data_IF_038588105138
#
_entry.id   IF_038588105138
#
_cell.length_a   1.000
_cell.length_b   1.000
_cell.length_c   1.000
_cell.angle_alpha   90.00
_cell.angle_beta   90.00
_cell.angle_gamma   90.00
#
_symmetry.space_group_name_H-M   'P 1'
#
loop_
_entity.id
_entity.type
_entity.pdbx_description
1 polymer ?
#
# COMPACT_ATOMS: atom_id res chain seq x y z
N UNK A 1 -13.91 -25.34 -35.39
CA UNK A 1 -14.27 -25.90 -33.90
C UNK A 1 -13.60 -24.26 -33.51
N UNK A 2 -13.75 -23.87 -32.42
CA UNK A 2 -12.56 -23.15 -31.54
C UNK A 2 -11.40 -23.98 -31.09
N UNK A 3 -10.11 -23.21 -30.91
CA UNK A 3 -8.90 -24.21 -29.95
C UNK A 3 -8.87 -23.26 -28.89
N UNK A 4 -9.79 -22.52 -28.33
CA UNK A 4 -9.97 -21.74 -26.78
C UNK A 4 -11.45 -22.50 -25.99
N UNK A 5 -11.07 -22.95 -25.05
CA UNK A 5 -11.65 -23.61 -23.97
C UNK A 5 -12.26 -22.48 -23.13
N UNK A 6 -13.15 -22.14 -23.31
CA UNK A 6 -14.04 -20.91 -21.91
C UNK A 6 -13.63 -21.86 -20.60
N UNK A 7 -13.13 -20.89 -19.58
CA UNK A 7 -12.81 -20.81 -18.42
C UNK A 7 -14.09 -19.84 -17.52
N UNK A 8 -14.94 -20.11 -17.22
CA UNK A 8 -15.80 -19.32 -16.72
C UNK A 8 -16.02 -19.54 -15.23
N UNK A 9 -16.84 -18.84 -14.29
CA UNK A 9 -16.60 -18.74 -13.31
C UNK A 9 -16.09 -20.26 -12.03
N UNK A 10 -17.18 -21.26 -12.30
CA UNK A 10 -17.23 -22.62 -11.82
C UNK A 10 -16.11 -23.03 -11.60
N UNK A 11 -16.00 -23.46 -13.58
CA UNK A 11 -14.44 -23.92 -13.93
C UNK A 11 -13.22 -23.32 -13.21
N UNK A 12 -13.06 -21.94 -12.81
CA UNK A 12 -12.00 -21.24 -11.56
C UNK A 12 -12.26 -22.07 -10.49
N UNK A 13 -13.23 -21.73 -9.86
CA UNK A 13 -13.64 -22.28 -8.25
C UNK A 13 -13.34 -24.03 -8.50
N UNK A 14 -13.19 -24.74 -9.40
CA UNK A 14 -13.12 -25.88 -9.09
C UNK A 14 -11.73 -26.32 -9.48
N UNK A 15 -11.08 -25.23 -10.58
CA UNK A 15 -9.38 -25.14 -10.24
C UNK A 15 -8.39 -25.02 -9.12
N UNK A 16 -9.55 -23.86 -8.20
CA UNK A 16 -8.85 -23.46 -7.24
C UNK A 16 -9.15 -24.64 -5.83
N UNK A 17 -10.12 -25.45 -5.98
CA UNK A 17 -10.34 -26.39 -5.08
C UNK A 17 -9.26 -27.78 -5.23
N UNK A 18 -9.34 -27.35 -6.38
CA UNK A 18 -8.26 -29.00 -7.12
C UNK A 18 -6.71 -28.82 -6.96
N UNK A 19 -6.17 -27.66 -7.29
CA UNK A 19 -5.15 -26.98 -7.20
C UNK A 19 -4.18 -26.38 -6.48
N UNK A 20 -4.79 -25.53 -5.45
CA UNK A 20 -4.52 -24.53 -4.50
C UNK A 20 -4.41 -25.06 -3.11
N UNK A 21 -3.05 -24.91 -2.64
CA UNK A 21 -2.54 -25.34 -1.04
C UNK A 21 -3.78 -25.23 -0.48
N UNK A 22 -3.94 -26.60 0.33
CA UNK A 22 -4.99 -26.94 1.15
C UNK A 22 -5.11 -25.36 2.46
N UNK A 23 -4.37 -24.74 2.81
CA UNK A 23 -4.09 -23.74 3.37
C UNK A 23 -4.79 -22.24 2.79
N UNK A 24 -5.51 -22.40 1.28
CA UNK A 24 -5.45 -21.47 0.59
C UNK A 24 -6.55 -20.78 0.61
N UNK A 25 -6.73 -19.49 0.60
CA UNK A 25 -8.20 -19.04 0.41
C UNK A 25 -9.07 -19.41 -1.02
N UNK A 26 -10.20 -19.66 -0.96
CA UNK A 26 -10.97 -20.65 -1.95
C UNK A 26 -11.66 -19.24 -2.62
N UNK A 27 -12.36 -18.85 -3.27
CA UNK A 27 -13.41 -17.63 -3.91
C UNK A 27 -14.60 -18.36 -3.53
N UNK A 28 -14.63 -19.55 -4.12
CA UNK A 28 -15.82 -20.11 -3.47
C UNK A 28 -16.22 -20.18 -2.09
N UNK A 29 -15.49 -19.98 -1.22
CA UNK A 29 -15.63 -20.28 0.29
C UNK A 29 -15.20 -18.88 1.14
N UNK A 30 -15.84 -17.60 0.01
CA UNK A 30 -15.54 -15.81 0.65
C UNK A 30 -16.66 -16.30 1.68
N UNK A 31 -16.36 -15.35 2.94
CA UNK A 31 -17.35 -14.63 4.04
C UNK A 31 -18.20 -13.43 3.18
N UNK A 32 -17.91 -12.97 1.50
CA UNK A 32 -18.92 -12.44 0.66
C UNK A 32 -18.82 -10.85 1.12
N UNK A 33 -19.92 -10.28 0.59
CA UNK A 33 -19.81 -8.80 0.70
C UNK A 33 -20.70 -7.98 1.51
N UNK A 34 -20.68 -6.66 1.62
CA UNK A 34 -20.89 -6.35 2.83
C UNK A 34 -22.76 -5.71 2.31
N UNK A 35 -23.09 -5.71 0.73
CA UNK A 35 -24.24 -6.07 0.45
C UNK A 35 -24.03 -6.66 -0.91
N UNK A 36 -25.39 -7.86 -0.76
CA UNK A 36 -25.27 -8.39 -1.39
C UNK A 36 -25.56 -8.52 -2.81
N UNK A 37 -24.80 -8.71 -4.09
CA UNK A 37 -25.13 -9.06 -6.03
C UNK A 37 -24.51 -9.64 -6.19
N UNK A 38 -25.49 -9.93 -7.43
CA UNK A 38 -25.48 -11.23 -8.31
C UNK A 38 -23.99 -11.07 -8.40
N UNK A 39 -23.16 -12.93 -8.43
CA UNK A 39 -22.77 -13.71 -8.83
C UNK A 39 -21.91 -12.84 -10.67
N UNK A 40 -20.72 -12.91 -10.81
CA UNK A 40 -20.31 -12.83 -12.24
C UNK A 40 -20.24 -14.31 -12.77
N UNK A 41 -20.54 -14.43 -14.35
CA UNK A 41 -20.56 -15.68 -14.43
C UNK A 41 -18.81 -16.01 -14.90
N UNK A 42 -17.92 -14.90 -15.39
CA UNK A 42 -16.65 -15.39 -15.76
C UNK A 42 -15.69 -15.65 -14.54
N UNK A 43 -15.48 -14.31 -13.79
CA UNK A 43 -14.59 -14.02 -12.96
C UNK A 43 -15.35 -14.33 -11.34
N UNK A 44 -14.02 -14.64 -10.87
CA UNK A 44 -14.01 -15.16 -9.42
C UNK A 44 -14.27 -13.93 -8.16
N UNK A 45 -15.16 -14.09 -7.21
CA UNK A 45 -15.00 -13.02 -6.18
C UNK A 45 -14.04 -11.89 -5.80
N UNK A 46 -12.64 -12.53 -6.09
CA UNK A 46 -11.22 -11.81 -6.15
C UNK A 46 -11.00 -10.70 -7.08
N UNK A 47 -10.83 -11.93 -8.45
CA UNK A 47 -11.43 -11.21 -9.46
C UNK A 47 -11.92 -10.03 -9.78
N UNK A 48 -12.46 -9.70 -9.34
CA UNK A 48 -14.21 -8.88 -9.67
C UNK A 48 -13.13 -8.02 -8.54
N UNK A 49 -12.90 -7.95 -7.49
CA UNK A 49 -12.32 -6.96 -6.36
C UNK A 49 -10.91 -5.98 -6.96
N UNK A 50 -10.18 -7.15 -7.63
CA UNK A 50 -8.88 -6.38 -8.51
C UNK A 50 -9.49 -5.42 -9.29
N UNK A 51 -10.54 -5.87 -10.28
CA UNK A 51 -10.64 -5.52 -11.41
C UNK A 51 -11.50 -3.66 -10.93
N UNK A 52 -11.95 -3.83 -9.69
CA UNK A 52 -12.63 -2.59 -8.84
C UNK A 52 -11.92 -2.05 -9.03
N UNK A 53 -10.90 -2.40 -7.80
CA UNK A 53 -9.95 -1.34 -7.34
C UNK A 53 -8.89 -0.58 -8.18
N UNK A 54 -8.29 -1.50 -9.33
CA UNK A 54 -7.62 -0.86 -10.07
C UNK A 54 -7.96 0.03 -11.15
N UNK A 55 -9.77 0.22 -11.30
CA UNK A 55 -10.54 0.79 -11.75
C UNK A 55 -10.71 2.16 -11.22
N UNK A 56 -10.95 2.57 -9.88
CA UNK A 56 -11.34 3.25 -8.87
C UNK A 56 -10.59 4.54 -9.37
N UNK A 57 -10.91 5.56 -8.59
CA UNK A 57 -10.24 6.88 -8.22
C UNK A 57 -9.21 7.08 -8.16
N UNK A 58 -9.76 6.66 -6.40
CA UNK A 58 -8.14 6.49 -5.47
C UNK A 58 -6.96 5.53 -5.61
N UNK A 59 -7.19 4.75 -7.10
CA UNK A 59 -6.14 3.98 -7.33
C UNK A 59 -5.09 4.58 -8.50
N UNK A 60 -6.20 5.88 -9.24
CA UNK A 60 -5.65 6.34 -10.10
C UNK A 60 -4.73 7.63 -9.40
N UNK A 61 -5.07 8.19 -8.14
CA UNK A 61 -4.22 8.80 -7.70
C UNK A 61 -3.08 8.72 -7.26
N UNK A 62 -2.49 7.26 -7.26
CA UNK A 62 -1.54 6.66 -6.62
C UNK A 62 -0.35 7.43 -7.69
N UNK A 63 -0.16 7.20 -8.69
CA UNK A 63 0.59 7.84 -10.08
C UNK A 63 1.02 9.32 -9.18
N UNK A 64 0.25 10.21 -8.73
CA UNK A 64 0.65 11.48 -8.46
C UNK A 64 1.01 12.27 -6.44
N UNK A 65 1.09 10.48 -5.47
CA UNK A 65 1.77 10.35 -4.73
C UNK A 65 3.28 9.86 -4.75
N UNK A 66 4.42 10.78 -4.04
CA UNK A 66 5.35 10.20 -3.96
C UNK A 66 5.28 9.28 -3.16
N UNK A 67 6.57 8.30 -3.29
CA UNK A 67 6.85 6.84 -2.14
C UNK A 67 7.71 7.67 -1.52
N UNK A 68 8.96 8.28 -1.25
CA UNK A 68 9.97 8.54 -0.15
C UNK A 68 10.95 9.71 -0.68
N UNK A 69 11.13 9.80 -1.88
CA UNK A 69 11.86 11.22 -2.20
C UNK A 69 10.96 12.20 -2.77
N UNK A 70 10.71 12.94 -1.77
CA UNK A 70 10.13 14.20 -2.12
C UNK A 70 10.94 14.91 -2.87
N UNK A 71 11.35 14.82 -4.42
CA UNK A 71 11.98 15.67 -5.37
C UNK A 71 11.02 15.43 -7.00
N UNK A 72 10.23 16.37 -6.82
CA UNK A 72 9.81 16.81 -8.17
C UNK A 72 10.09 16.98 -9.04
N UNK A 73 11.51 16.82 -9.25
CA UNK A 73 12.50 17.21 -10.68
C UNK A 73 13.49 16.13 -11.44
N UNK A 74 12.94 15.09 -10.51
CA UNK A 74 13.83 13.88 -10.98
C UNK A 74 12.99 12.65 -11.61
N UNK A 75 13.25 12.69 -13.23
CA UNK A 75 12.47 11.33 -13.96
C UNK A 75 11.96 10.37 -13.70
N UNK A 76 12.54 9.75 -12.51
CA UNK A 76 13.21 8.43 -12.25
C UNK A 76 12.49 7.90 -11.05
N UNK A 77 11.90 8.95 -10.53
CA UNK A 77 11.77 8.57 -8.60
C UNK A 77 10.51 7.68 -8.59
N UNK A 78 10.63 6.51 -7.94
CA UNK A 78 9.47 5.91 -7.48
C UNK A 78 8.18 6.47 -7.31
N UNK A 79 7.26 6.43 -7.72
CA UNK A 79 5.77 6.90 -7.27
C UNK A 79 5.09 6.08 -6.29
N UNK A 80 3.67 5.65 -5.38
CA UNK A 80 2.89 5.46 -5.15
C UNK A 80 2.75 4.23 -5.78
N UNK A 81 2.11 4.26 -6.64
CA UNK A 81 1.83 3.31 -8.59
C UNK A 81 2.73 2.64 -8.58
N UNK A 82 3.82 2.92 -8.75
CA UNK A 82 4.87 1.68 -9.31
C UNK A 82 5.69 1.04 -7.75
N UNK A 83 5.21 1.61 -6.78
CA UNK A 83 5.45 0.62 -5.83
C UNK A 83 4.78 -0.75 -5.80
N UNK A 84 3.22 0.10 -5.48
CA UNK A 84 2.36 -0.94 -5.56
C UNK A 84 2.09 -2.15 -6.91
N UNK A 85 3.13 -1.87 -7.78
CA UNK A 85 3.08 -3.01 -8.98
C UNK A 85 4.19 -3.69 -8.59
N UNK A 86 5.47 -3.09 -8.07
CA UNK A 86 6.76 -4.03 -7.53
C UNK A 86 5.46 -4.45 -6.37
N UNK A 87 4.96 -4.21 -5.51
CA UNK A 87 4.48 -4.77 -4.27
C UNK A 87 3.43 -6.17 -5.09
N UNK A 88 2.98 -5.85 -6.29
CA UNK A 88 1.86 -6.86 -6.72
C UNK A 88 2.76 -7.87 -7.54
N UNK A 89 3.53 -7.36 -8.50
CA UNK A 89 4.60 -8.66 -8.26
C UNK A 89 5.39 -9.31 -7.56
N UNK A 90 5.60 -8.86 -6.56
CA UNK A 90 6.56 -9.90 -5.46
C UNK A 90 5.17 -10.62 -4.88
N UNK A 91 4.49 -10.11 -4.46
CA UNK A 91 3.07 -11.06 -3.70
C UNK A 91 2.71 -11.86 -4.64
N UNK A 92 2.23 -11.83 -5.78
CA UNK A 92 2.32 -12.75 -6.76
C UNK A 92 2.72 -14.00 -7.18
N UNK A 93 4.42 -13.62 -7.14
CA UNK A 93 5.33 -14.40 -6.85
C UNK A 93 5.16 -15.28 -6.25
N UNK A 94 5.16 -14.79 -4.55
CA UNK A 94 5.55 -15.82 -3.60
C UNK A 94 3.54 -16.64 -3.31
N UNK A 95 2.68 -15.84 -3.94
CA UNK A 95 1.35 -16.73 -3.84
C UNK A 95 1.27 -17.74 -4.78
N UNK A 96 1.80 -17.93 -5.93
CA UNK A 96 2.01 -19.06 -7.11
C UNK A 96 3.24 -19.77 -6.83
N UNK A 97 4.10 -19.62 -6.30
CA UNK A 97 5.57 -20.63 -5.51
C UNK A 97 4.79 -21.44 -4.27
N UNK A 98 3.43 -20.87 -3.46
CA UNK A 98 3.27 -21.69 -2.55
C UNK A 98 1.68 -21.53 -3.14
N UNK A 99 1.14 -22.24 -4.11
CA UNK A 99 -0.21 -22.53 -4.61
C UNK A 99 -1.47 -21.62 -3.99
N UNK A 100 -1.14 -20.48 -3.70
CA UNK A 100 -2.28 -19.85 -3.10
C UNK A 100 -2.88 -18.83 -3.93
N UNK A 101 -4.18 -18.28 -3.11
CA UNK A 101 -4.87 -17.44 -4.48
C UNK A 101 -4.58 -16.48 -4.51
N UNK A 102 -3.90 -16.35 -6.18
CA UNK A 102 -3.27 -15.01 -6.62
C UNK A 102 -4.09 -14.27 -7.14
N UNK A 103 -5.27 -14.41 -7.13
CA UNK A 103 -6.32 -13.35 -7.46
C UNK A 103 -6.58 -12.60 -6.17
N UNK A 104 -6.80 -13.15 -5.00
CA UNK A 104 -6.91 -12.44 -3.81
C UNK A 104 -5.88 -11.95 -3.37
N UNK A 105 -4.62 -12.53 -3.32
CA UNK A 105 -2.99 -11.55 -3.08
C UNK A 105 -2.58 -10.23 -3.89
N UNK A 106 -3.35 -10.09 -5.67
CA UNK A 106 -3.24 -9.46 -6.08
C UNK A 106 -4.19 -8.35 -6.10
N UNK A 107 -5.40 -8.74 -5.53
CA UNK A 107 -6.27 -7.83 -5.07
C UNK A 107 -6.04 -6.81 -3.70
N UNK A 108 -5.18 -7.41 -2.75
CA UNK A 108 -4.89 -6.84 -1.51
C UNK A 108 -4.02 -5.97 -1.73
N UNK A 109 -2.96 -6.32 -2.64
CA UNK A 109 -1.37 -5.47 -3.07
C UNK A 109 -1.84 -4.43 -3.67
N UNK A 110 -2.53 -4.24 -5.02
CA UNK A 110 -3.25 -2.77 -5.70
C UNK A 110 -4.13 -2.18 -4.49
N UNK A 111 -4.90 -2.81 -3.44
CA UNK A 111 -5.33 -1.88 -2.64
C UNK A 111 -4.81 -1.50 -1.63
N UNK A 112 -3.51 -2.04 -0.64
CA UNK A 112 -2.72 -1.67 0.34
C UNK A 112 -2.76 -0.36 0.59
N UNK A 113 -2.06 0.77 -1.05
CA UNK A 113 -1.54 1.88 -0.77
C UNK A 113 -2.37 3.15 -0.65
N UNK A 114 -3.51 2.74 -1.39
CA UNK A 114 -4.35 3.69 -1.77
C UNK A 114 -4.87 5.01 -0.86
N UNK A 115 -4.95 4.50 0.47
CA UNK A 115 -5.47 5.00 1.76
C UNK A 115 -4.42 6.39 2.21
N UNK A 116 -3.38 5.89 1.70
CA UNK A 116 -2.17 6.98 1.94
C UNK A 116 -1.75 8.85 1.72
N UNK A 117 -1.78 9.38 2.71
CA UNK A 117 -2.12 10.38 2.67
C UNK A 117 -0.76 11.74 1.62
N UNK A 118 -1.00 13.10 1.18
CA UNK A 118 -0.40 13.46 0.45
C UNK A 118 1.11 13.53 0.92
N UNK A 119 2.17 13.21 0.35
CA UNK A 119 3.67 13.09 1.04
C UNK A 119 4.00 11.84 1.98
N UNK A 120 3.31 11.17 1.75
CA UNK A 120 3.71 9.78 2.15
C UNK A 120 3.34 10.10 4.13
N UNK A 121 4.84 9.23 4.48
CA UNK A 121 4.59 8.89 5.85
C UNK A 121 4.79 10.43 6.87
N UNK A 122 5.46 11.45 5.68
CA UNK A 122 5.17 13.00 6.66
C UNK A 122 3.89 13.40 6.98
N UNK A 123 2.92 13.18 5.53
CA UNK A 123 1.98 13.40 6.10
C UNK A 123 0.59 12.59 6.58
N UNK A 124 1.07 11.16 6.76
CA UNK A 124 0.39 10.54 8.55
C UNK A 124 0.96 10.92 9.23
N UNK A 125 2.09 11.10 9.44
CA UNK A 125 2.99 11.93 11.26
C UNK A 125 2.20 13.45 11.19
N UNK A 126 1.84 14.25 10.11
CA UNK A 126 0.73 15.54 10.57
C UNK A 126 -0.82 15.19 10.29
N UNK A 127 -1.22 14.27 9.87
CA UNK A 127 -2.66 13.49 10.27
C UNK A 127 -2.87 13.14 11.90
N UNK A 128 -1.72 12.51 11.78
CA UNK A 128 -1.91 11.37 13.52
C UNK A 128 -1.95 12.77 14.68
N UNK A 129 -1.67 14.25 14.35
CA UNK A 129 -1.92 15.52 15.42
C UNK A 129 -3.38 15.85 16.04
N UNK A 130 -4.41 15.33 14.71
CA UNK A 130 -5.89 15.44 14.27
C UNK A 130 -6.62 14.08 14.83
N UNK A 131 -5.97 13.03 15.19
CA UNK A 131 -6.93 11.83 15.87
C UNK A 131 -6.44 11.40 16.72
N UNK A 132 -6.91 10.00 17.94
CA UNK A 132 -6.77 9.82 18.88
C UNK A 132 -5.84 8.34 18.41
N UNK A 133 -4.24 8.53 18.80
CA UNK A 133 -3.40 7.48 18.18
C UNK A 133 -2.48 8.07 16.98
N UNK A 134 -2.77 6.79 15.89
CA UNK A 134 -1.64 6.97 15.13
C UNK A 134 -2.65 7.09 14.23
N UNK A 135 -2.98 7.66 13.28
CA UNK A 135 -3.25 7.81 11.48
C UNK A 135 -2.77 6.80 10.61
N UNK A 136 -3.51 6.03 10.33
CA UNK A 136 -3.04 4.84 9.55
C UNK A 136 -3.65 4.42 7.83
N UNK A 137 -2.48 4.65 7.18
CA UNK A 137 -3.35 4.73 5.71
C UNK A 137 -4.01 2.90 5.83
N UNK A 138 -3.37 2.46 6.04
CA UNK A 138 -4.42 1.22 6.14
C UNK A 138 -5.76 1.62 6.40
N UNK A 139 -6.15 1.43 7.50
CA UNK A 139 -7.12 2.05 7.97
C UNK A 139 -8.37 3.19 6.86
N UNK A 140 -7.12 3.73 6.23
CA UNK A 140 -7.90 5.14 4.97
C UNK A 140 -8.29 4.07 4.10
N UNK A 141 -7.41 3.83 3.45
CA UNK A 141 -7.69 2.68 2.73
C UNK A 141 -8.97 1.94 2.34
N UNK A 142 -9.03 1.16 3.68
CA UNK A 142 -10.04 0.11 3.80
C UNK A 142 -11.54 1.42 4.33
N UNK A 143 -11.31 2.80 4.46
CA UNK A 143 -12.48 3.93 4.38
C UNK A 143 -12.37 4.11 3.36
N UNK A 144 -11.93 4.42 2.59
CA UNK A 144 -11.89 4.91 1.18
C UNK A 144 -13.02 3.80 0.09
N UNK A 145 -12.67 2.07 0.67
CA UNK A 145 -13.29 1.62 -0.46
C UNK A 145 -14.70 0.86 0.30
N UNK A 146 -15.02 1.70 1.54
CA UNK A 146 -16.37 0.53 1.93
C UNK A 146 -17.41 2.45 2.29
N UNK A 147 -16.79 3.83 2.72
CA UNK A 147 -16.87 4.65 2.18
C UNK A 147 -17.17 6.04 1.71
N UNK A 148 -15.72 6.12 1.16
CA UNK A 148 -15.34 7.51 0.49
C UNK A 148 -15.54 7.30 -1.06
N UNK A 149 -15.39 5.97 -1.72
CA UNK A 149 -15.49 5.62 -3.15
C UNK A 149 -16.21 4.05 -2.87
N UNK A 150 -17.18 3.80 -2.35
CA UNK A 150 -17.86 2.04 -1.91
C UNK A 150 -17.34 1.58 -3.32
N UNK A 151 -17.21 0.26 -2.78
CA UNK A 151 -16.38 -0.56 -4.31
C UNK A 151 -17.40 -1.74 -3.93
N UNK A 152 -17.69 -2.12 -2.57
CA UNK A 152 -18.30 -3.08 -2.21
C UNK A 152 -17.40 -4.72 -2.42
N UNK A 153 -16.67 -4.24 -1.94
CA UNK A 153 -14.93 -5.54 -1.99
C UNK A 153 -15.59 -6.49 -0.72
N UNK A 154 -15.00 -7.76 -1.22
CA UNK A 154 -15.15 -9.08 -0.25
C UNK A 154 -14.66 -8.82 0.83
N UNK A 155 -14.79 -9.64 2.29
CA UNK A 155 -14.18 -9.26 3.61
C UNK A 155 -13.03 -9.42 3.37
N UNK A 156 -12.54 -10.66 2.89
CA UNK A 156 -10.93 -10.88 2.62
C UNK A 156 -10.08 -9.66 2.06
N UNK A 157 -10.53 -9.49 0.80
CA UNK A 157 -9.81 -8.31 0.23
C UNK A 157 -9.62 -7.26 1.58
N UNK A 158 -10.92 -7.12 1.98
CA UNK A 158 -10.47 -5.35 3.17
C UNK A 158 -9.96 -5.82 4.45
N UNK A 159 -9.74 -6.96 4.99
CA UNK A 159 -8.96 -7.58 5.91
C UNK A 159 -7.67 -7.82 5.26
N UNK A 160 -7.07 -7.80 4.08
CA UNK A 160 -6.22 -8.29 4.10
C UNK A 160 -5.57 -6.78 4.02
N UNK A 161 -6.23 -5.57 2.96
CA UNK A 161 -5.80 -4.30 2.96
C UNK A 161 -5.49 -3.55 4.49
N UNK A 162 -6.82 -3.96 5.56
CA UNK A 162 -6.50 -3.23 6.41
C UNK A 162 -5.46 -3.72 7.65
N UNK A 163 -4.54 -5.30 7.56
CA UNK A 163 -3.74 -5.58 8.04
C UNK A 163 -2.55 -6.21 7.48
N UNK A 164 -2.33 -5.60 6.78
CA UNK A 164 -1.19 -5.55 5.57
C UNK A 164 -0.07 -4.99 6.58
N UNK A 165 0.00 -3.89 7.07
CA UNK A 165 0.66 -3.18 7.83
C UNK A 165 1.32 -3.67 9.14
N UNK A 166 2.71 -3.81 9.06
CA UNK A 166 3.35 -3.81 10.20
C UNK A 166 3.01 -3.27 11.30
N UNK A 167 2.22 -2.26 11.39
CA UNK A 167 1.72 -1.51 11.95
C UNK A 167 0.94 -2.14 13.60
N UNK A 168 -0.05 -3.08 12.29
CA UNK A 168 -1.36 -4.26 13.07
C UNK A 168 -0.89 -4.90 13.40
N UNK A 169 -0.81 -5.20 14.75
CA UNK A 169 -0.55 -6.26 15.66
C UNK A 169 -0.97 -7.46 14.88
N UNK A 170 -2.61 -7.64 15.04
CA UNK A 170 -3.13 -8.59 14.59
C UNK A 170 -3.34 -8.67 12.97
N UNK A 171 -2.44 -9.50 12.32
CA UNK A 171 -2.32 -9.60 10.38
C UNK A 171 -3.57 -9.93 10.08
N UNK A 172 -3.44 -10.26 8.57
CA UNK A 172 -4.79 -10.83 7.73
C UNK A 172 -4.38 -12.09 8.44
N UNK A 173 -5.88 -11.91 7.86
CA UNK A 173 -6.36 -13.86 8.66
C UNK A 173 -6.66 -14.73 7.48
N UNK A 174 -6.30 -14.46 5.98
CA UNK A 174 -5.68 -14.81 4.86
C UNK A 174 -4.25 -15.37 5.02
N UNK A 175 -3.65 -16.25 4.25
CA UNK A 175 -2.23 -16.19 4.05
C UNK A 175 -2.00 -15.19 2.80
N UNK A 176 -2.80 -15.04 2.03
CA UNK A 176 -3.06 -14.41 0.78
C UNK A 176 -2.93 -12.65 1.17
N UNK A 177 -3.62 -12.66 2.26
CA UNK A 177 -3.20 -11.07 2.80
C UNK A 177 -1.61 -11.24 3.97
N UNK A 178 -1.82 -12.21 4.28
CA UNK A 178 0.40 -12.22 4.74
C UNK A 178 1.40 -12.19 4.41
N UNK A 179 1.56 -12.57 2.74
CA UNK A 179 2.02 -12.43 1.87
C UNK A 179 2.40 -11.05 1.44
N UNK A 180 1.58 -10.09 1.74
CA UNK A 180 1.23 -8.75 1.15
C UNK A 180 2.06 -7.82 2.17
N UNK A 181 1.97 -8.41 3.85
CA UNK A 181 3.34 -7.73 4.75
C UNK A 181 4.40 -7.73 4.27
N UNK A 182 5.19 -9.07 3.64
CA UNK A 182 6.29 -9.27 3.21
C UNK A 182 6.65 -8.66 2.19
N UNK A 183 5.69 -8.67 1.07
CA UNK A 183 5.92 -8.00 -0.34
C UNK A 183 5.88 -6.75 -0.10
N UNK A 184 5.23 -6.16 0.26
CA UNK A 184 5.29 -4.47 0.73
C UNK A 184 6.71 -4.41 1.43
N UNK A 185 7.14 -4.93 2.18
CA UNK A 185 8.79 -4.54 2.80
C UNK A 185 9.61 -4.99 1.90
N UNK A 186 9.83 -5.86 1.46
CA UNK A 186 10.54 -6.32 -0.10
C UNK A 186 10.76 -5.21 -0.98
N UNK A 187 9.74 -5.00 -1.30
CA UNK A 187 9.53 -3.79 -2.41
C UNK A 187 10.41 -2.62 -2.21
N UNK A 188 9.55 -1.77 -0.99
CA UNK A 188 10.00 -0.73 -0.50
C UNK A 188 12.19 -1.11 -0.49
N UNK A 189 12.25 -1.38 0.59
CA UNK A 189 13.45 -2.09 1.09
C UNK A 189 14.54 -1.81 -0.51
N UNK A 190 14.22 -2.42 -1.05
CA UNK A 190 14.57 -2.87 -2.38
C UNK A 190 14.66 -1.47 -3.60
N UNK A 191 14.16 -1.21 -3.37
CA UNK A 191 13.97 -0.14 -4.49
C UNK A 191 14.32 1.63 -4.06
N UNK A 192 14.23 1.70 -2.49
CA UNK A 192 14.29 2.94 -1.74
C UNK A 192 16.10 2.80 -1.82
N UNK A 193 17.08 1.62 -1.26
CA UNK A 193 18.33 1.28 -1.73
C UNK A 193 18.66 1.57 -2.89
N UNK A 194 18.28 1.47 -4.15
CA UNK A 194 18.38 1.77 -5.56
C UNK A 194 18.17 3.21 -5.81
N UNK A 195 17.36 3.92 -5.30
CA UNK A 195 17.24 5.24 -5.51
C UNK A 195 18.06 6.07 -4.28
N UNK A 196 18.30 5.74 -3.08
CA UNK A 196 19.44 6.50 -2.50
C UNK A 196 20.64 5.83 -2.83
N UNK A 197 21.13 4.70 -3.58
CA UNK A 197 22.32 4.67 -4.42
C UNK A 197 22.42 5.62 -5.80
N UNK A 198 21.16 5.72 -6.14
CA UNK A 198 21.28 6.54 -7.78
C UNK A 198 21.24 8.13 -7.08
N UNK A 199 20.74 8.63 -6.02
CA UNK A 199 20.43 10.01 -5.51
C UNK A 199 22.32 10.06 -5.02
N UNK A 200 22.87 9.33 -5.33
CA UNK A 200 24.54 9.95 -4.30
C UNK A 200 24.19 9.90 -2.59
N UNK A 201 22.93 9.37 -2.01
CA UNK A 201 22.56 9.54 -0.76
C UNK A 201 23.41 7.96 -0.12
N UNK A 202 23.82 7.30 -0.40
CA UNK A 202 24.10 6.36 -0.22
C UNK A 202 25.14 5.46 -0.97
N UNK A 203 26.68 5.09 -0.64
CA UNK A 203 27.38 4.26 -1.62
C UNK A 203 27.07 2.85 -1.07
N UNK A 204 26.71 1.25 -1.88
CA UNK A 204 26.63 0.14 -1.97
C UNK A 204 27.75 0.17 -0.35
N UNK A 205 29.15 0.15 -0.13
CA UNK A 205 29.96 0.14 1.05
C UNK A 205 29.34 0.59 2.31
N UNK A 206 28.07 1.36 2.26
CA UNK A 206 27.46 2.23 3.63
C UNK A 206 26.78 0.91 4.01
N UNK A 207 26.02 0.06 3.48
CA UNK A 207 24.93 -0.91 3.81
C UNK A 207 25.58 -1.61 4.60
N UNK A 208 24.80 -2.16 5.54
CA UNK A 208 25.48 -3.05 6.91
C UNK A 208 25.67 -4.80 6.56
N UNK A 209 26.97 -4.67 6.74
CA UNK A 209 27.87 -5.85 5.68
C UNK A 209 27.19 -7.44 6.30
N UNK A 210 26.13 -7.62 7.12
CA UNK A 210 25.09 -8.83 7.51
C UNK A 210 24.21 -8.60 6.38
N UNK A 211 23.51 -7.38 5.91
CA UNK A 211 22.36 -7.36 4.77
C UNK A 211 23.07 -7.73 3.83
N UNK A 212 24.63 -7.19 3.39
CA UNK A 212 24.84 -7.77 1.91
C UNK A 212 25.37 -9.07 2.08
N UNK A 213 26.02 -9.72 3.23
CA UNK A 213 26.26 -11.53 3.29
C UNK A 213 25.32 -12.39 3.02
N UNK A 214 23.80 -11.52 3.37
CA UNK A 214 22.51 -12.57 3.59
C UNK A 214 21.87 -12.23 2.52
N UNK A 215 21.68 -11.50 1.64
CA UNK A 215 21.06 -10.60 0.49
C UNK A 215 21.33 -10.72 -0.38
N UNK A 216 22.64 -10.25 -0.45
CA UNK A 216 23.78 -9.66 -1.44
C UNK A 216 23.70 -8.70 -1.94
N UNK A 217 23.92 -7.86 -2.90
CA UNK A 217 24.06 -6.31 -3.26
C UNK A 217 22.58 -5.93 -3.51
N UNK A 218 21.88 -4.90 -2.89
CA UNK A 218 21.00 -3.31 -3.21
C UNK A 218 19.82 -4.11 -4.61
N UNK A 219 18.54 -4.38 -4.53
CA UNK A 219 17.73 -4.55 -6.20
C UNK A 219 17.41 -6.68 -5.66
N UNK A 220 17.97 -6.30 -6.97
CA UNK A 220 17.48 -7.93 -7.21
C UNK A 220 17.61 -9.04 -6.50
N UNK A 221 19.15 -8.89 -6.16
CA UNK A 221 19.32 -9.98 -5.16
C UNK A 221 18.55 -9.84 -4.35
N UNK A 222 18.85 -9.07 -3.61
CA UNK A 222 17.52 -8.20 -2.23
C UNK A 222 16.10 -8.96 -2.22
N UNK A 223 15.50 -9.00 -3.77
CA UNK A 223 14.35 -9.26 -3.91
C UNK A 223 14.27 -11.15 -3.96
N UNK A 224 15.21 -11.22 -4.46
CA UNK A 224 15.11 -13.19 -5.21
C UNK A 224 15.59 -13.63 -3.43
N UNK A 225 16.57 -13.16 -2.65
CA UNK A 225 16.78 -13.82 -1.65
C UNK A 225 15.52 -13.62 -0.36
N UNK A 226 14.79 -12.83 -0.63
CA UNK A 226 13.68 -12.31 0.58
C UNK A 226 12.67 -13.35 0.30
N UNK A 227 12.42 -12.96 -1.23
CA UNK A 227 10.95 -13.88 -1.28
C UNK A 227 11.34 -15.18 -1.50
N UNK A 228 12.61 -16.02 -1.68
CA UNK A 228 13.06 -17.42 -1.21
C UNK A 228 12.87 -17.81 0.15
N UNK A 229 13.31 -16.59 0.85
CA UNK A 229 13.62 -16.80 2.47
C UNK A 229 11.90 -17.07 2.79
N UNK A 230 10.71 -16.08 2.22
CA UNK A 230 9.36 -16.60 2.90
C UNK A 230 9.05 -17.96 2.31
N UNK A 231 9.22 -18.25 0.95
CA UNK A 231 8.78 -19.46 0.83
C UNK A 231 9.05 -20.30 1.10
N UNK A 232 10.58 -20.82 1.66
CA UNK A 232 11.00 -21.59 1.89
C UNK A 232 10.83 -22.35 3.70
N UNK A 233 10.45 -21.05 4.23
CA UNK A 233 10.14 -20.85 5.52
C UNK A 233 8.61 -21.23 5.71
N UNK A 234 8.01 -20.85 4.56
CA UNK A 234 6.66 -20.68 4.89
C UNK A 234 6.37 -22.49 4.76
N UNK A 235 7.11 -23.04 3.71
CA UNK A 235 7.06 -24.74 3.18
C UNK A 235 7.16 -25.45 4.22
N UNK A 236 8.21 -25.18 5.44
CA UNK A 236 8.28 -25.38 6.31
C UNK A 236 7.71 -25.48 7.36
N UNK A 237 7.31 -24.22 7.94
CA UNK A 237 6.05 -24.10 8.98
C UNK A 237 4.77 -24.61 8.98
N UNK A 238 4.33 -24.11 7.64
CA UNK A 238 2.70 -23.82 7.02
C UNK A 238 1.84 -22.89 6.99
N UNK A 239 3.10 -21.70 7.59
CA UNK A 239 2.43 -20.25 7.52
C UNK A 239 3.56 -19.38 7.20
N UNK A 240 2.40 -18.19 6.85
CA UNK A 240 3.68 -17.31 5.78
C UNK A 240 4.65 -16.95 6.48
N UNK A 241 5.85 -17.31 6.82
CA UNK A 241 6.95 -16.40 7.67
C UNK A 241 8.16 -16.37 6.61
N UNK A 242 9.31 -15.65 7.19
CA UNK A 242 10.27 -15.32 6.71
C UNK A 242 11.06 -16.50 7.72
N UNK A 243 12.47 -16.66 7.35
CA UNK A 243 13.29 -17.53 7.84
C UNK A 243 13.61 -16.63 8.92
N UNK A 244 14.07 -16.98 10.40
CA UNK A 244 13.90 -16.03 11.58
C UNK A 244 15.31 -15.28 11.26
N UNK A 245 16.16 -15.76 11.37
CA UNK A 245 17.74 -14.78 10.95
C UNK A 245 17.62 -13.87 10.09
N UNK A 246 16.80 -14.38 8.73
CA UNK A 246 16.99 -13.46 7.30
C UNK A 246 15.62 -12.65 8.05
N UNK A 247 14.74 -12.29 8.88
CA UNK A 247 13.39 -11.40 9.08
C UNK A 247 14.43 -10.36 10.20
N UNK A 248 15.34 -11.19 11.30
CA UNK A 248 16.32 -10.31 12.18
C UNK A 248 16.72 -9.38 11.13
N UNK A 249 17.25 -9.93 10.06
CA UNK A 249 18.75 -8.67 9.41
C UNK A 249 17.68 -7.75 8.05
N UNK A 250 16.62 -8.37 7.68
CA UNK A 250 15.58 -7.27 7.60
C UNK A 250 15.07 -6.11 8.40
N UNK A 251 14.80 -6.58 9.36
CA UNK A 251 14.76 -5.42 10.50
C UNK A 251 15.63 -4.22 10.69
N UNK A 252 16.91 -5.13 10.62
CA UNK A 252 18.32 -4.25 10.82
C UNK A 252 18.48 -4.02 9.99
N UNK A 253 18.41 -3.91 8.66
CA UNK A 253 18.32 -3.04 7.41
C UNK A 253 17.39 -1.93 7.43
N UNK A 254 16.12 -2.49 7.79
CA UNK A 254 15.19 -1.35 7.34
C UNK A 254 15.38 -0.36 8.74
N UNK A 255 15.83 -0.30 9.64
CA UNK A 255 16.12 0.37 10.69
C UNK A 255 17.56 1.55 9.99
N UNK A 256 18.08 0.85 9.57
CA UNK A 256 19.48 1.58 8.57
C UNK A 256 18.78 2.38 7.85
N UNK A 257 18.31 1.91 6.79
CA UNK A 257 17.15 2.52 5.67
C UNK A 257 16.37 4.11 6.40
N UNK A 258 15.69 3.59 7.53
CA UNK A 258 14.95 4.77 8.41
C UNK A 258 15.93 5.80 8.71
N UNK A 259 16.84 5.36 9.40
CA UNK A 259 17.74 6.50 10.00
C UNK A 259 18.61 7.40 8.95
N UNK A 260 19.28 6.85 7.64
CA UNK A 260 20.19 7.04 6.46
C UNK A 260 19.72 7.59 5.59
N UNK A 261 18.34 7.42 4.99
CA UNK A 261 17.13 7.26 3.76
C UNK A 261 16.23 8.26 4.05
N UNK A 262 15.52 8.08 4.73
CA UNK A 262 14.09 8.68 5.07
C UNK A 262 14.11 9.59 6.22
N UNK A 263 14.82 9.50 7.34
CA UNK A 263 15.19 10.88 8.25
C UNK A 263 16.22 11.80 8.06
N UNK A 264 17.26 11.11 6.60
CA UNK A 264 17.93 12.25 6.40
C UNK A 264 17.84 13.52 6.75
N UNK A 265 19.10 13.83 7.45
CA UNK A 265 18.86 15.68 7.91
C UNK A 265 18.58 16.99 6.27
N UNK A 266 19.19 16.01 5.40
CA UNK A 266 18.97 17.06 4.22
C UNK A 266 17.24 17.07 3.14
N UNK A 267 16.79 16.21 4.30
CA UNK A 267 15.03 15.77 3.86
C UNK A 267 14.37 16.84 4.81
N UNK A 268 14.80 17.30 6.28
CA UNK A 268 14.07 17.77 7.45
C UNK A 268 13.01 19.30 6.77
N UNK A 269 13.84 19.98 5.95
CA UNK A 269 13.09 21.31 5.59
C UNK A 269 12.13 20.98 4.93
N UNK A 270 12.07 20.08 3.84
CA UNK A 270 10.91 19.50 3.07
C UNK A 270 10.01 18.80 4.10
N UNK A 271 9.95 18.24 5.08
CA UNK A 271 9.40 17.44 5.98
C UNK A 271 8.63 18.36 6.66
N UNK A 272 9.42 19.20 7.37
CA UNK A 272 8.67 20.20 8.09
C UNK A 272 7.63 21.02 7.07
N UNK A 273 8.05 21.51 6.09
CA UNK A 273 6.94 22.45 5.10
C UNK A 273 5.65 21.35 4.90
N UNK A 274 5.94 19.94 4.15
CA UNK A 274 4.82 19.16 4.13
C UNK A 274 3.93 19.53 5.28
N UNK A 275 4.25 18.67 6.58
CA UNK A 275 3.73 18.44 7.74
C UNK A 275 3.07 20.30 7.78
N UNK A 276 3.48 21.19 7.74
CA UNK A 276 3.13 22.74 7.63
C UNK A 276 2.18 22.50 6.72
N UNK A 277 1.98 21.89 5.54
CA UNK A 277 0.97 22.28 4.44
C UNK A 277 -0.30 21.16 4.64
N UNK A 278 -0.12 20.41 5.39
CA UNK A 278 -1.28 19.56 6.16
C UNK A 278 -2.11 19.82 7.13
N UNK A 279 -1.22 20.54 8.09
CA UNK A 279 -1.96 21.14 8.58
C UNK A 279 -2.45 22.62 8.62
N UNK A 280 -2.14 23.12 7.77
CA UNK A 280 -2.93 24.60 7.23
C UNK A 280 -4.15 24.22 6.39
N UNK A 281 -3.90 23.05 5.86
CA UNK A 281 -4.91 22.69 4.96
C UNK A 281 -6.30 21.84 5.46
N UNK A 282 -5.92 21.12 6.86
CA UNK A 282 -6.69 20.69 7.91
C UNK A 282 -7.29 22.03 8.78
N UNK A 283 -6.52 22.75 8.84
CA UNK A 283 -7.22 24.02 9.89
C UNK A 283 -7.78 24.69 8.69
N UNK A 284 -7.56 25.09 7.55
CA UNK A 284 -8.57 25.59 6.78
C UNK A 284 -9.74 25.03 6.79
N UNK A 285 -10.02 24.00 6.33
CA UNK A 285 -11.31 23.26 6.23
C UNK A 285 -11.77 22.72 7.50
N UNK A 286 -11.52 22.87 8.23
CA UNK A 286 -12.08 22.68 10.26
C UNK A 286 -12.93 24.55 9.89
N UNK A 287 -12.09 25.24 9.48
CA UNK A 287 -13.14 26.59 9.95
C UNK A 287 -13.97 26.72 8.41
N UNK A 288 -13.79 26.19 7.56
CA UNK A 288 -14.67 26.27 6.20
C UNK A 288 -15.06 24.83 5.51
N UNK A 289 -16.49 24.57 6.48
CA UNK A 289 -16.66 23.04 5.74
C UNK A 289 -17.48 23.17 4.49
N UNK A 290 -17.88 24.57 4.16
CA UNK A 290 -18.42 25.08 3.07
C UNK A 290 -17.57 24.39 1.89
N UNK A 291 -16.43 24.79 1.78
CA UNK A 291 -15.47 23.88 1.10
C UNK A 291 -14.86 22.63 0.64
N UNK A 292 -15.52 21.86 1.44
CA UNK A 292 -15.03 20.68 1.46
C UNK A 292 -15.85 20.04 0.23
N UNK A 293 -15.42 19.70 -0.80
CA UNK A 293 -16.68 18.93 -1.70
C UNK A 293 -17.51 17.63 -1.19
N UNK A 294 -18.65 17.93 -1.45
CA UNK A 294 -19.55 16.88 -1.16
C UNK A 294 -19.47 15.52 -1.09
N UNK A 295 -18.47 15.23 -2.45
CA UNK A 295 -18.56 13.64 -2.12
C UNK A 295 -17.42 13.69 -0.77
N UNK A 296 -17.30 13.82 0.06
CA UNK A 296 -16.30 14.10 1.51
C UNK A 296 -17.22 14.39 1.97
N UNK A 297 -18.61 14.95 2.29
CA UNK A 297 -19.61 15.47 2.81
C UNK A 297 -20.51 14.77 3.61
N UNK A 298 -19.93 13.27 4.55
CA UNK A 298 -20.79 12.26 4.48
C UNK A 298 -21.53 12.23 6.29
N UNK A 299 -22.96 12.52 6.14
CA UNK A 299 -23.19 12.57 7.14
C UNK A 299 -23.21 11.44 8.70
N UNK A 300 -22.68 10.61 8.61
CA UNK A 300 -22.17 9.43 9.28
C UNK A 300 -20.84 9.80 10.31
N UNK A 301 -19.72 10.93 9.23
CA UNK A 301 -18.94 11.22 9.94
C UNK A 301 -18.79 12.66 10.57
N UNK A 302 -17.88 12.65 11.55
CA UNK A 302 -17.78 14.04 12.30
C UNK A 302 -17.44 15.12 11.17
N UNK A 303 -16.90 16.39 11.42
CA UNK A 303 -16.34 17.13 10.29
C UNK A 303 -14.62 17.06 10.34
N UNK A 304 -14.50 16.97 11.36
CA UNK A 304 -12.90 16.38 11.56
C UNK A 304 -12.56 15.14 10.57
N UNK A 305 -13.37 14.22 10.63
CA UNK A 305 -13.05 12.95 9.79
C UNK A 305 -13.07 13.53 8.35
N UNK A 306 -14.21 13.73 8.31
CA UNK A 306 -14.77 14.63 6.59
C UNK A 306 -13.57 15.55 5.97
N UNK A 307 -12.81 16.03 7.03
CA UNK A 307 -11.85 17.17 7.03
C UNK A 307 -10.25 16.19 6.39
N UNK A 308 -10.14 15.22 7.53
CA UNK A 308 -8.71 14.31 7.25
C UNK A 308 -9.32 13.61 6.05
N UNK A 309 -10.73 13.00 5.96
CA UNK A 309 -10.84 12.29 4.54
C UNK A 309 -10.29 13.09 2.84
N UNK A 310 -10.80 14.38 3.21
CA UNK A 310 -10.48 15.23 1.91
C UNK A 310 -9.22 15.60 1.94
N UNK A 311 -8.60 15.55 3.00
CA UNK A 311 -7.18 16.13 2.99
C UNK A 311 -5.77 14.96 2.52
N UNK A 312 -6.75 13.41 3.06
CA UNK A 312 -5.33 12.78 2.86
C UNK A 312 -5.91 12.24 1.39
N UNK A 313 -6.94 11.97 0.74
CA UNK A 313 -7.39 11.54 -0.42
C UNK A 313 -6.79 12.88 -1.53
N UNK A 314 -5.82 14.19 -1.20
CA UNK A 314 -5.31 14.90 -1.78
C UNK A 314 -4.18 14.12 -2.30
N UNK A 315 -3.48 14.69 -4.15
CA UNK A 315 -2.41 14.09 -4.16
C UNK A 315 -1.47 15.42 -4.26
N UNK A 316 -0.44 14.97 -3.97
CA UNK A 316 0.86 15.91 -3.64
C UNK A 316 1.01 17.90 -4.30
N UNK A 317 0.52 17.31 -5.33
CA UNK A 317 0.77 18.56 -6.38
C UNK A 317 -0.52 19.20 -6.17
N UNK A 318 -1.70 18.66 -5.64
CA UNK A 318 -2.92 19.13 -5.31
C UNK A 318 -2.64 20.22 -4.32
N UNK A 319 -2.20 19.29 -3.47
CA UNK A 319 -2.50 19.50 -2.00
C UNK A 319 -1.54 21.04 -1.64
N UNK A 320 -0.08 20.87 -2.79
CA UNK A 320 0.29 22.50 -2.63
C UNK A 320 -0.05 23.42 -3.26
N UNK A 321 -0.54 22.89 -4.46
CA UNK A 321 -1.41 23.78 -5.51
C UNK A 321 -2.45 24.73 -4.42
N UNK A 322 -3.36 23.98 -3.71
CA UNK A 322 -4.31 24.14 -2.97
C UNK A 322 -3.94 25.09 -1.62
N UNK A 323 -2.72 24.50 -1.24
CA UNK A 323 -1.66 25.48 0.12
C UNK A 323 -1.83 26.82 -0.45
N UNK A 324 -1.06 26.87 -1.55
CA UNK A 324 -0.12 28.26 -2.57
C UNK A 324 -1.61 29.06 -2.66
N UNK A 325 -2.75 28.64 -2.67
CA UNK A 325 -3.99 29.47 -3.58
C UNK A 325 -4.49 30.12 -2.57
N UNK A 326 -4.63 29.13 -1.30
CA UNK A 326 -5.51 29.96 0.28
C UNK A 326 -4.09 30.80 1.25
N UNK A 327 -2.85 30.41 0.90
CA UNK A 327 -2.25 30.88 2.03
C UNK A 327 -1.18 31.46 1.89
N UNK A 328 -1.16 32.19 0.31
CA UNK A 328 0.30 32.56 -0.41
C UNK A 328 -0.49 34.65 -0.28
N UNK A 329 0.77 34.87 0.48
CA UNK A 329 0.37 36.85 0.52
C UNK A 329 0.28 36.63 -0.68
N UNK A 330 -1.03 37.96 -0.84
CA UNK A 330 -1.49 38.81 -1.89
C UNK A 330 -1.25 40.11 -1.58
N UNK A 331 -0.19 40.33 -2.29
CA UNK A 331 -0.13 41.75 -2.10
C UNK A 331 -0.95 43.24 -1.99
N UNK A 332 -2.29 42.91 -2.11
CA UNK A 332 -3.79 43.67 -2.11
C UNK A 332 -4.39 43.19 -1.44
N UNK A 333 -4.72 41.98 -0.83
CA UNK A 333 -5.71 41.65 -0.26
C UNK A 333 -5.49 41.62 1.63
#
# INVERSE_FOLDING_TARGET
MSEFILRDRAAQEAFEEQYLAPGATHASQSKGRAKPEPEDDLRTAFERDRDRILHSKSFRRLKHKTQVFMNPEGDHFVTRLTHTLKVTQIGRAIAEYLSLNVALAEAVCIGHDVGHSPFGHTGEDALSEFVEGEWLHSAQSVRIFEVLEPLNLTWEVIDGIRAHSWRVEEGPATPEGAIVRYADRIAYLSHDAEDAIRAGVLRVEEFPEEAIGVFGDPGRQWIDSMIRSVVDQSLASGTIEMEPDKLEVMHDLRAFMFERVYLHPAMEPHRRRAKEIVRDLVGYFKQHPDKIPESYRHDDADLATQVIDYVAGMTDRFAIKMHDELFRPRLFD
#
